data_IF_102061833612
#
_entry.id   IF_102061833612
#
_cell.length_a   1.000
_cell.length_b   1.000
_cell.length_c   1.000
_cell.angle_alpha   90.00
_cell.angle_beta   90.00
_cell.angle_gamma   90.00
#
_symmetry.space_group_name_H-M   'P 1'
#
loop_
_entity.id
_entity.type
_entity.pdbx_description
1 polymer ?
#
# COMPACT_ATOMS: atom_id res chain seq x y z
N UNK A 1 -30.99 18.09 -14.41
CA UNK A 1 -29.38 17.71 -14.10
C UNK A 1 -28.69 17.06 -13.71
N UNK A 2 -28.45 15.60 -13.59
CA UNK A 2 -27.97 15.02 -13.20
C UNK A 2 -26.28 15.08 -12.66
N UNK A 3 -25.71 15.43 -11.85
CA UNK A 3 -24.84 15.62 -11.08
C UNK A 3 -23.72 13.93 -11.19
N UNK A 4 -23.02 13.75 -12.27
CA UNK A 4 -22.26 12.64 -12.15
C UNK A 4 -21.51 13.05 -10.80
N UNK A 5 -21.39 11.71 -10.41
CA UNK A 5 -20.23 11.76 -9.26
C UNK A 5 -19.37 10.68 -9.69
N UNK A 6 -18.54 10.95 -9.46
CA UNK A 6 -17.15 10.03 -10.21
C UNK A 6 -17.00 9.51 -8.60
N UNK A 7 -16.99 8.30 -8.43
CA UNK A 7 -16.53 7.75 -7.61
C UNK A 7 -15.44 6.79 -8.11
N UNK A 8 -14.04 7.63 -7.27
CA UNK A 8 -12.82 7.21 -7.98
C UNK A 8 -12.91 5.65 -6.78
N UNK A 9 -13.00 4.61 -7.21
CA UNK A 9 -12.97 3.26 -6.52
C UNK A 9 -11.62 3.40 -5.62
N UNK A 10 -11.31 3.34 -4.64
CA UNK A 10 -10.14 4.08 -3.64
C UNK A 10 -10.14 2.86 -2.72
N UNK A 11 -9.04 2.00 -3.61
CA UNK A 11 -8.31 0.87 -3.12
C UNK A 11 -6.80 1.33 -2.00
N UNK A 12 -7.21 0.67 -0.64
CA UNK A 12 -5.80 0.83 -0.11
C UNK A 12 -5.08 0.58 -0.41
N UNK A 13 -4.04 0.47 -1.82
CA UNK A 13 -3.15 1.34 -1.99
C UNK A 13 -2.89 2.72 -1.34
N UNK A 14 -2.23 3.11 -0.86
CA UNK A 14 -2.20 4.90 -0.91
C UNK A 14 -2.13 5.70 -2.07
N UNK A 15 -3.24 5.59 -2.72
CA UNK A 15 -3.75 6.23 -4.26
C UNK A 15 -3.84 7.66 -3.32
N UNK A 16 -2.78 8.48 -3.27
CA UNK A 16 -2.98 9.67 -3.30
C UNK A 16 -3.86 10.51 -3.92
N UNK A 17 -5.02 10.52 -3.95
CA UNK A 17 -5.94 11.98 -4.92
C UNK A 17 -4.93 13.22 -4.63
N UNK A 18 -3.59 13.26 -4.94
CA UNK A 18 -2.95 14.32 -4.95
C UNK A 18 -3.03 15.21 -6.14
N UNK A 19 -2.39 16.71 -5.95
CA UNK A 19 -2.34 17.22 -7.18
C UNK A 19 -0.68 16.67 -8.13
N UNK A 20 -1.49 16.52 -9.22
CA UNK A 20 -0.80 16.32 -10.17
C UNK A 20 -0.19 16.89 -10.69
N UNK A 21 1.14 17.74 -10.67
CA UNK A 21 1.61 18.64 -11.36
C UNK A 21 2.19 17.72 -12.78
N UNK A 22 1.03 18.04 -13.61
CA UNK A 22 1.40 17.79 -14.75
C UNK A 22 2.70 18.38 -15.73
N UNK A 23 4.09 17.87 -15.63
CA UNK A 23 4.85 18.41 -16.50
C UNK A 23 4.56 17.28 -17.86
N UNK A 24 3.66 17.79 -18.57
CA UNK A 24 3.60 17.33 -19.86
C UNK A 24 4.97 16.81 -21.08
N UNK A 25 5.28 15.61 -20.56
CA UNK A 25 6.74 15.07 -21.71
C UNK A 25 5.74 15.18 -23.17
N UNK A 26 6.14 15.16 -24.14
CA UNK A 26 5.87 15.46 -25.21
C UNK A 26 5.38 13.86 -26.00
N UNK A 27 5.23 13.08 -25.34
CA UNK A 27 4.89 12.03 -25.58
C UNK A 27 3.54 10.58 -24.84
N UNK A 28 3.18 11.46 -24.39
CA UNK A 28 1.75 10.96 -23.71
C UNK A 28 2.21 10.74 -22.29
N UNK A 29 3.41 10.59 -21.76
CA UNK A 29 4.14 10.05 -20.32
C UNK A 29 3.38 11.47 -19.52
N UNK A 30 3.21 11.37 -18.58
CA UNK A 30 2.82 11.96 -17.63
C UNK A 30 3.69 11.89 -15.55
N UNK A 31 4.20 12.51 -15.27
CA UNK A 31 4.84 12.63 -13.78
C UNK A 31 3.65 12.87 -13.16
N UNK A 32 3.86 11.98 -12.23
CA UNK A 32 3.35 11.87 -10.71
C UNK A 32 3.86 11.84 -9.64
N UNK A 33 3.79 13.46 -8.64
CA UNK A 33 4.44 13.19 -7.12
C UNK A 33 3.30 13.84 -6.79
N UNK A 34 3.48 13.26 -5.50
CA UNK A 34 2.99 13.20 -4.18
C UNK A 34 3.80 13.29 -3.25
N UNK A 35 3.26 13.49 -1.99
CA UNK A 35 3.59 12.77 -0.48
C UNK A 35 2.71 12.93 0.72
N UNK A 36 2.38 12.18 1.69
CA UNK A 36 1.77 11.49 2.31
C UNK A 36 2.50 11.94 3.38
N UNK A 37 2.01 12.80 4.35
CA UNK A 37 2.34 12.81 5.94
C UNK A 37 1.10 12.22 6.81
N UNK A 38 1.91 11.22 7.53
CA UNK A 38 0.51 10.06 8.68
C UNK A 38 1.23 10.75 9.54
N UNK A 39 0.25 10.05 10.68
CA UNK A 39 0.52 10.31 12.44
C UNK A 39 1.19 8.63 12.35
N UNK A 40 1.29 7.63 11.96
CA UNK A 40 1.83 6.64 12.17
C UNK A 40 1.91 5.61 10.66
N UNK A 41 2.62 4.82 10.68
CA UNK A 41 3.15 3.63 9.21
C UNK A 41 2.35 2.60 9.71
N UNK A 42 1.29 2.29 9.44
CA UNK A 42 0.44 0.59 9.40
C UNK A 42 0.42 0.03 7.84
N UNK A 43 1.26 -0.74 7.85
CA UNK A 43 0.97 -1.61 6.84
C UNK A 43 0.29 -2.56 6.22
N UNK A 44 -0.73 -3.36 5.79
CA UNK A 44 -1.81 -4.93 5.77
C UNK A 44 -1.74 -4.99 7.23
N UNK A 45 -2.42 -3.73 8.72
CA UNK A 45 -2.24 -3.75 9.34
C UNK A 45 -1.17 -4.57 10.77
N UNK A 46 -0.15 -4.22 10.04
CA UNK A 46 1.00 -4.12 10.74
C UNK A 46 1.64 -2.68 10.77
N UNK A 47 1.75 -2.62 12.13
CA UNK A 47 2.58 -1.36 12.18
C UNK A 47 4.28 -1.81 12.19
N UNK A 48 4.72 -0.99 11.47
CA UNK A 48 5.99 -0.92 10.95
C UNK A 48 6.41 0.82 11.93
N UNK A 49 5.77 2.01 12.45
CA UNK A 49 6.39 2.74 13.00
C UNK A 49 5.38 3.08 13.51
N UNK A 50 5.55 3.55 15.32
CA UNK A 50 4.22 4.34 15.56
C UNK A 50 4.69 6.38 15.81
N UNK A 51 5.54 6.61 15.02
CA UNK A 51 5.78 7.87 14.94
C UNK A 51 5.35 8.13 13.48
N UNK A 52 4.89 9.83 13.39
CA UNK A 52 4.80 10.48 12.09
C UNK A 52 5.97 10.32 10.99
N UNK A 53 5.01 10.05 10.02
CA UNK A 53 6.32 9.49 9.21
C UNK A 53 5.63 10.62 7.67
N UNK A 54 6.91 10.56 6.66
CA UNK A 54 6.69 11.48 5.37
C UNK A 54 6.76 10.33 4.28
N UNK A 55 6.61 10.29 3.21
CA UNK A 55 5.84 9.24 2.38
C UNK A 55 5.77 9.39 0.77
N UNK A 56 6.82 9.86 0.37
CA UNK A 56 7.13 10.38 -1.28
C UNK A 56 6.66 9.47 -2.20
N UNK A 57 5.86 9.97 -3.47
CA UNK A 57 5.90 8.87 -4.14
C UNK A 57 6.53 9.96 -5.61
N UNK A 58 6.94 9.46 -6.41
CA UNK A 58 7.45 9.61 -7.81
C UNK A 58 7.34 8.44 -8.77
N UNK A 59 6.15 9.17 -9.74
CA UNK A 59 6.11 7.89 -10.89
C UNK A 59 5.80 8.56 -12.24
N UNK A 60 6.23 7.71 -13.33
CA UNK A 60 5.82 7.96 -14.79
C UNK A 60 4.92 6.97 -15.12
N UNK A 61 4.15 7.86 -15.59
CA UNK A 61 2.28 6.83 -15.71
C UNK A 61 2.33 7.59 -17.64
N UNK A 62 1.62 6.40 -18.50
CA UNK A 62 1.75 6.05 -19.83
C UNK A 62 0.55 4.87 -20.13
N UNK A 63 -0.81 5.80 -20.34
CA UNK A 63 -1.42 4.97 -20.37
C UNK A 63 -2.08 3.94 -19.11
N UNK A 64 -2.42 2.16 -19.19
CA UNK A 64 -2.35 1.66 -18.25
C UNK A 64 -1.12 1.35 -17.43
N UNK A 65 -0.02 1.66 -17.77
CA UNK A 65 1.39 1.81 -17.28
C UNK A 65 1.61 2.76 -16.39
N UNK A 66 2.09 2.13 -15.16
CA UNK A 66 3.15 2.96 -14.01
C UNK A 66 4.05 2.35 -13.50
N UNK A 67 5.36 3.11 -13.86
CA UNK A 67 6.78 2.93 -12.82
C UNK A 67 6.69 4.01 -11.88
N UNK A 68 7.43 3.71 -10.94
CA UNK A 68 7.62 4.92 -9.51
C UNK A 68 8.25 3.56 -9.08
N UNK A 69 8.58 5.22 -8.14
CA UNK A 69 9.06 4.73 -6.83
C UNK A 69 8.36 5.48 -5.61
N UNK A 70 8.57 4.57 -4.08
CA UNK A 70 7.82 5.53 -2.92
C UNK A 70 8.95 5.25 -2.44
N UNK A 71 8.71 6.41 -1.26
CA UNK A 71 9.68 6.12 0.33
C UNK A 71 8.65 6.28 1.37
N UNK A 72 8.87 5.90 2.55
CA UNK A 72 9.21 6.47 4.04
C UNK A 72 9.76 6.37 4.89
N UNK A 73 9.80 7.74 5.87
CA UNK A 73 10.83 7.85 6.79
C UNK A 73 10.13 8.55 8.23
N UNK A 74 10.19 8.14 8.96
CA UNK A 74 9.98 8.60 10.02
C UNK A 74 10.44 9.68 11.00
N UNK A 75 10.20 10.39 11.32
CA UNK A 75 10.52 11.71 11.97
C UNK A 75 11.79 11.37 13.03
N UNK A 76 11.44 10.37 13.89
CA UNK A 76 12.63 9.70 14.92
C UNK A 76 14.07 9.30 14.50
N UNK A 77 13.85 9.37 12.93
CA UNK A 77 14.74 8.47 11.86
C UNK A 77 15.53 7.43 12.15
N UNK A 78 14.41 6.24 12.55
CA UNK A 78 14.93 4.83 12.99
C UNK A 78 14.21 4.37 12.02
N UNK A 79 13.28 4.45 10.94
CA UNK A 79 12.53 3.58 9.92
C UNK A 79 12.57 4.50 8.88
N UNK A 80 13.11 3.74 7.86
CA UNK A 80 13.48 4.07 6.37
C UNK A 80 12.83 2.93 5.25
N UNK A 81 12.33 3.35 4.54
CA UNK A 81 12.20 2.53 3.58
C UNK A 81 12.30 3.18 2.01
N UNK A 82 12.27 2.42 0.68
CA UNK A 82 12.39 3.02 0.01
C UNK A 82 11.79 1.72 -1.44
N UNK A 83 10.82 2.16 -1.94
CA UNK A 83 10.44 0.45 -2.81
C UNK A 83 10.55 1.19 -4.41
N UNK A 84 10.51 0.23 -5.41
CA UNK A 84 10.45 0.56 -6.92
C UNK A 84 8.94 -0.32 -7.24
N UNK A 85 8.57 0.22 -7.84
CA UNK A 85 6.94 -0.73 -8.33
C UNK A 85 6.75 -0.20 -9.78
N UNK A 86 6.50 -0.85 -10.96
CA UNK A 86 5.65 -1.35 -11.86
C UNK A 86 4.42 -2.26 -11.53
N UNK A 87 3.40 -1.56 -11.79
CA UNK A 87 2.10 -1.73 -12.13
C UNK A 87 1.43 -1.29 -14.07
N UNK A 88 0.16 -1.93 -14.28
CA UNK A 88 -0.40 -1.78 -15.38
C UNK A 88 -1.70 -2.56 -14.91
N UNK A 89 -2.56 -1.49 -15.41
CA UNK A 89 -4.05 -1.11 -14.88
C UNK A 89 -5.06 -1.44 -16.70
N UNK A 90 -6.02 -2.41 -16.80
CA UNK A 90 -6.77 -2.70 -17.83
C UNK A 90 -8.06 -3.04 -17.45
N UNK A 91 -9.02 -1.76 -17.49
CA UNK A 91 -10.49 -1.97 -17.55
C UNK A 91 -10.32 -1.90 -15.58
N UNK A 92 -10.75 -3.10 -14.62
CA UNK A 92 -10.75 -3.07 -13.56
C UNK A 92 -9.65 -4.08 -12.67
N UNK A 93 -9.09 -4.43 -13.61
CA UNK A 93 -7.81 -5.59 -13.57
C UNK A 93 -6.41 -4.50 -13.12
N UNK A 94 -5.88 -4.74 -12.55
CA UNK A 94 -4.53 -4.25 -11.83
C UNK A 94 -3.63 -5.65 -11.87
N UNK A 95 -2.40 -5.31 -12.18
CA UNK A 95 -1.05 -6.12 -12.03
C UNK A 95 0.19 -5.60 -11.79
N UNK A 96 0.64 -5.64 -10.49
CA UNK A 96 1.88 -5.13 -10.04
C UNK A 96 3.30 -5.94 -9.91
N UNK A 97 4.31 -5.50 -9.44
CA UNK A 97 5.58 -5.73 -8.93
C UNK A 97 6.00 -4.90 -8.10
N UNK A 98 6.24 -5.18 -6.71
CA UNK A 98 6.78 -4.07 -6.58
C UNK A 98 8.41 -4.72 -5.17
N UNK A 99 9.59 -3.97 -5.39
CA UNK A 99 10.60 -3.86 -4.72
C UNK A 99 10.55 -3.35 -3.57
N UNK A 100 10.44 -4.19 -2.13
CA UNK A 100 10.53 -3.36 -1.21
C UNK A 100 11.81 -3.28 -0.64
N UNK A 101 12.26 -2.64 0.42
CA UNK A 101 13.21 -2.21 0.92
C UNK A 101 13.39 -1.69 2.44
N UNK A 102 13.44 -2.41 3.57
CA UNK A 102 13.21 -1.78 4.81
C UNK A 102 14.10 -1.37 5.48
N UNK A 103 14.94 -0.32 6.15
CA UNK A 103 16.00 0.01 7.18
C UNK A 103 17.25 0.11 6.16
N UNK A 104 17.22 -0.01 4.71
CA UNK A 104 18.52 -0.35 4.20
C UNK A 104 19.89 -0.79 4.75
N UNK A 105 19.37 -1.94 5.02
CA UNK A 105 20.03 -2.82 6.17
C UNK A 105 21.60 -3.23 5.97
N UNK A 106 21.64 -3.52 4.40
CA UNK A 106 22.28 -4.25 4.09
C UNK A 106 23.13 -3.27 2.57
N UNK A 107 23.75 -3.78 1.61
CA UNK A 107 24.23 -2.51 0.26
C UNK A 107 22.66 -2.57 -0.53
N UNK A 108 22.32 -1.82 -0.87
CA UNK A 108 21.74 -1.20 -1.69
C UNK A 108 21.18 -2.56 -3.07
N UNK A 109 22.04 -2.98 -3.71
CA UNK A 109 22.66 -3.75 -4.77
C UNK A 109 22.94 -4.90 -4.44
N UNK A 110 22.39 -5.39 -3.20
CA UNK A 110 23.01 -6.99 -2.84
C UNK A 110 21.35 -7.73 -3.13
N UNK A 111 21.73 -8.17 -4.40
CA UNK A 111 19.87 -8.96 -4.96
C UNK A 111 20.28 -10.57 -4.29
N UNK A 112 21.20 -11.04 -3.77
CA UNK A 112 21.80 -12.57 -3.95
C UNK A 112 20.48 -13.09 -2.87
N UNK A 113 20.13 -14.02 -2.59
CA UNK A 113 19.06 -14.76 -2.23
C UNK A 113 19.38 -14.75 -0.86
N UNK A 114 20.84 -15.29 -0.38
CA UNK A 114 21.39 -15.85 1.17
C UNK A 114 21.25 -13.93 1.52
N UNK A 115 21.60 -12.74 1.34
CA UNK A 115 22.12 -11.83 1.83
C UNK A 115 20.99 -10.30 1.77
N UNK A 116 20.48 -10.61 1.01
CA UNK A 116 19.43 -9.40 0.51
C UNK A 116 18.38 -9.08 1.40
N UNK A 117 18.18 -7.50 1.41
CA UNK A 117 16.99 -7.40 2.58
C UNK A 117 15.71 -6.85 1.31
N UNK A 118 16.33 -7.09 -0.20
CA UNK A 118 15.13 -6.91 -0.38
C UNK A 118 14.04 -7.57 -0.63
N UNK A 119 12.64 -7.87 -0.84
CA UNK A 119 11.34 -8.23 -1.00
C UNK A 119 10.66 -7.75 -1.41
N UNK A 120 10.68 -8.83 -2.77
CA UNK A 120 10.03 -8.70 -4.47
C UNK A 120 8.51 -9.58 -4.03
N UNK A 121 7.64 -8.95 -4.61
CA UNK A 121 6.27 -9.22 -4.68
C UNK A 121 5.69 -9.03 -5.82
N UNK A 122 4.56 -9.89 -6.12
CA UNK A 122 3.76 -9.83 -7.18
C UNK A 122 2.23 -9.32 -6.96
N UNK A 123 1.86 -8.75 -7.57
CA UNK A 123 -0.04 -8.55 -7.13
C UNK A 123 -1.13 -8.72 -8.06
N UNK A 124 -2.02 -9.14 -8.10
CA UNK A 124 -2.95 -9.16 -8.71
C UNK A 124 -3.98 -8.54 -7.92
N UNK A 125 -4.83 -7.17 -8.61
CA UNK A 125 -5.95 -6.97 -7.70
C UNK A 125 -7.84 -6.38 -9.13
N UNK A 126 -8.85 -6.71 -8.92
CA UNK A 126 -9.79 -6.55 -9.22
C UNK A 126 -10.52 -5.03 -8.13
N UNK A 127 -10.54 -4.05 -9.02
CA UNK A 127 -10.55 -3.03 -8.45
C UNK A 127 -12.39 -2.14 -8.03
N UNK A 128 -12.68 -3.63 -8.10
CA UNK A 128 -14.44 -3.16 -8.31
C UNK A 128 -14.84 -2.32 -9.80
N UNK A 129 -16.28 -1.94 -10.01
CA UNK A 129 -16.81 -1.09 -10.36
C UNK A 129 -17.94 -0.05 -9.67
N UNK A 130 -18.09 0.69 -11.08
CA UNK A 130 -19.48 1.97 -10.42
C UNK A 130 -20.83 1.02 -9.71
N UNK A 131 -20.74 -0.21 -10.19
CA UNK A 131 -21.91 -0.47 -10.00
C UNK A 131 -21.75 -1.39 -8.77
N UNK A 132 -20.36 -1.77 -8.75
CA UNK A 132 -19.96 -2.82 -7.80
C UNK A 132 -19.08 -2.41 -6.84
N UNK A 133 -18.63 -1.84 -6.23
CA UNK A 133 -17.76 -0.94 -5.10
C UNK A 133 -17.32 -2.02 -4.27
N UNK A 134 -16.65 -3.18 -5.11
CA UNK A 134 -15.74 -4.52 -3.89
C UNK A 134 -14.68 -4.42 -4.78
N UNK A 135 -13.74 -4.31 -4.25
CA UNK A 135 -12.08 -4.65 -4.71
C UNK A 135 -11.69 -5.43 -4.04
N UNK A 136 -10.84 -6.71 -4.74
CA UNK A 136 -10.09 -7.69 -4.07
C UNK A 136 -8.70 -7.46 -4.32
N UNK A 137 -7.68 -7.65 -3.44
CA UNK A 137 -6.54 -8.07 -4.03
C UNK A 137 -5.64 -9.33 -3.29
N UNK A 138 -4.54 -9.82 -4.27
CA UNK A 138 -3.99 -10.95 -3.72
C UNK A 138 -2.20 -10.22 -3.93
N UNK A 139 -1.67 -10.38 -2.85
CA UNK A 139 -0.35 -9.95 -3.03
C UNK A 139 0.62 -11.22 -2.20
N UNK A 140 1.52 -11.52 -2.74
CA UNK A 140 2.51 -13.06 -2.59
C UNK A 140 4.19 -12.17 -2.74
N UNK A 141 4.42 -12.32 -1.56
CA UNK A 141 5.91 -12.31 -1.80
C UNK A 141 6.83 -13.45 -2.01
N UNK A 142 7.56 -13.31 -3.64
CA UNK A 142 8.37 -13.95 -4.26
C UNK A 142 9.15 -14.50 -4.22
N UNK A 143 10.07 -13.60 -3.43
CA UNK A 143 12.06 -13.50 -3.67
C UNK A 143 12.10 -12.98 -2.72
N UNK A 144 13.55 -13.03 -2.36
CA UNK A 144 14.32 -12.35 -1.10
C UNK A 144 14.42 -12.37 0.06
N UNK A 145 14.35 -11.17 1.19
CA UNK A 145 14.08 -11.24 2.38
C UNK A 145 13.08 -12.36 3.48
N UNK A 146 11.83 -12.26 2.44
CA UNK A 146 10.79 -13.13 3.31
C UNK A 146 11.22 -14.69 3.16
N UNK A 147 11.99 -14.96 4.24
CA UNK A 147 12.05 -16.37 4.58
C UNK A 147 10.98 -16.98 5.83
N UNK A 148 10.99 -18.66 5.65
CA UNK A 148 10.32 -19.16 6.93
C UNK A 148 11.24 -19.14 8.12
N UNK A 149 10.20 -19.14 9.28
CA UNK A 149 11.23 -19.10 10.65
C UNK A 149 11.71 -20.46 10.54
N UNK A 150 11.30 -21.95 10.33
CA UNK A 150 11.63 -22.85 10.45
C UNK A 150 12.31 -23.00 9.50
N UNK A 151 13.07 -22.76 8.63
CA UNK A 151 14.07 -22.75 7.38
C UNK A 151 14.45 -21.17 6.54
N UNK A 152 15.22 -20.66 7.38
CA UNK A 152 15.74 -19.23 6.69
C UNK A 152 16.53 -19.63 5.22
N UNK A 153 16.73 -20.63 4.31
CA UNK A 153 16.95 -20.84 3.13
C UNK A 153 15.84 -20.79 2.00
N UNK A 154 14.74 -20.87 2.67
CA UNK A 154 13.03 -21.41 1.82
C UNK A 154 12.91 -19.79 2.24
N UNK A 155 11.72 -19.38 0.93
CA UNK A 155 11.08 -18.37 1.10
C UNK A 155 9.52 -18.73 1.87
N UNK A 156 9.27 -18.06 2.87
CA UNK A 156 7.66 -17.63 3.69
C UNK A 156 6.61 -17.98 2.47
N UNK A 157 6.93 -17.01 1.41
CA UNK A 157 5.84 -16.74 -0.05
C UNK A 157 4.33 -16.18 0.76
N UNK A 158 4.41 -15.02 2.35
CA UNK A 158 4.06 -14.30 2.46
C UNK A 158 2.98 -13.88 1.46
N UNK A 159 1.66 -14.45 1.98
CA UNK A 159 0.90 -14.10 1.02
C UNK A 159 -0.45 -12.96 1.63
N UNK A 160 -0.72 -12.00 1.05
CA UNK A 160 -2.16 -11.26 2.00
C UNK A 160 -3.16 -10.99 0.72
N UNK A 161 -4.23 -11.57 1.04
CA UNK A 161 -5.78 -11.12 0.16
C UNK A 161 -6.29 -10.17 0.94
N UNK A 162 -6.75 -9.17 0.41
CA UNK A 162 -7.39 -7.73 0.97
C UNK A 162 -9.22 -7.77 0.07
N UNK A 163 -9.77 -7.67 1.03
CA UNK A 163 -11.44 -7.54 0.59
C UNK A 163 -11.47 -5.79 0.88
N UNK A 164 -12.50 -5.32 0.08
CA UNK A 164 -12.52 -3.63 0.30
C UNK A 164 -13.81 -3.21 -0.37
N UNK A 165 -14.83 -2.35 0.53
CA UNK A 165 -16.08 -2.19 -0.03
C UNK A 165 -15.99 -0.53 0.33
N UNK A 166 -16.23 0.19 -1.39
CA UNK A 166 -16.34 1.87 -0.86
C UNK A 166 -18.13 1.96 -0.83
N UNK A 167 -18.46 2.91 0.42
CA UNK A 167 -19.64 3.47 0.58
C UNK A 167 -19.25 4.52 0.23
N UNK A 168 -20.29 5.90 0.01
CA UNK A 168 -20.24 6.71 -0.47
C UNK A 168 -19.16 8.29 0.81
N UNK A 169 -19.37 7.95 1.90
CA UNK A 169 -18.62 8.31 2.89
C UNK A 169 -17.21 8.00 3.36
N UNK A 170 -16.98 6.86 3.11
CA UNK A 170 -15.91 5.82 3.99
C UNK A 170 -15.70 4.59 3.22
N UNK A 171 -15.23 3.84 3.38
CA UNK A 171 -14.60 2.10 2.96
C UNK A 171 -14.35 1.28 4.48
N UNK A 172 -14.54 0.03 3.69
CA UNK A 172 -14.20 -0.96 4.90
C UNK A 172 -13.34 -1.82 4.16
N UNK A 173 -12.64 -2.36 5.32
CA UNK A 173 -11.53 -3.71 4.26
C UNK A 173 -11.48 -4.96 5.43
N UNK A 174 -11.43 -6.16 4.98
CA UNK A 174 -10.81 -6.94 5.41
C UNK A 174 -9.67 -8.05 4.64
N UNK A 175 -8.41 -7.66 5.57
CA UNK A 175 -7.30 -8.70 4.97
C UNK A 175 -7.20 -10.03 6.00
N UNK A 176 -6.63 -10.95 4.90
CA UNK A 176 -6.46 -12.50 5.51
C UNK A 176 -5.31 -12.99 4.66
N UNK A 177 -4.83 -13.83 5.27
CA UNK A 177 -3.21 -14.35 5.56
C UNK A 177 -3.59 -15.96 5.42
N UNK A 178 -3.48 -16.49 3.88
CA UNK A 178 -3.98 -18.08 3.83
C UNK A 178 -2.68 -19.10 4.54
N UNK A 179 -1.69 -18.75 4.88
CA UNK A 179 -0.56 -19.35 5.52
C UNK A 179 0.62 -18.14 6.32
N UNK A 180 1.66 -19.42 7.05
CA UNK A 180 2.20 -19.11 7.95
C UNK A 180 3.46 -17.48 7.21
N UNK A 181 3.73 -16.49 7.61
CA UNK A 181 4.26 -15.77 7.51
C UNK A 181 4.22 -14.11 7.87
N UNK A 182 4.85 -13.51 6.83
CA UNK A 182 4.78 -11.91 7.75
C UNK A 182 3.42 -11.35 8.55
N UNK A 183 2.24 -11.57 7.84
CA UNK A 183 1.29 -11.05 7.90
C UNK A 183 0.78 -12.01 9.53
N UNK A 184 0.92 -13.28 9.58
CA UNK A 184 0.71 -13.97 10.66
C UNK A 184 0.83 -12.98 11.74
N UNK A 185 1.57 -14.28 12.54
CA UNK A 185 1.74 -13.85 14.15
C UNK A 185 3.27 -13.78 14.52
N UNK A 186 4.09 -13.31 13.15
CA UNK A 186 5.46 -13.58 12.75
C UNK A 186 6.78 -14.64 12.75
N UNK A 187 5.76 -15.72 11.83
CA UNK A 187 6.70 -16.77 11.19
C UNK A 187 6.49 -18.12 12.10
N UNK A 188 5.92 -17.86 12.77
CA UNK A 188 5.48 -19.28 13.70
C UNK A 188 4.52 -19.87 14.71
N UNK A 189 3.40 -19.34 14.10
CA UNK A 189 2.49 -19.92 14.91
C UNK A 189 0.93 -19.91 13.87
N UNK A 190 0.57 -19.55 13.23
CA UNK A 190 -0.86 -19.67 12.67
C UNK A 190 -0.45 -21.20 11.23
N UNK A 191 -0.95 -21.91 11.73
CA UNK A 191 -1.41 -22.78 10.30
C UNK A 191 -2.72 -22.57 9.86
N UNK A 192 -2.60 -22.21 8.72
CA UNK A 192 -3.64 -21.74 7.72
C UNK A 192 -5.00 -20.30 7.62
N UNK A 193 -5.88 -20.23 7.39
CA UNK A 193 -6.66 -18.71 6.86
C UNK A 193 -6.57 -18.21 7.92
N UNK A 194 -6.19 -17.12 8.25
CA UNK A 194 -6.07 -16.05 9.43
C UNK A 194 -6.42 -14.34 8.96
N UNK A 195 -7.31 -14.08 9.83
CA UNK A 195 -7.78 -12.75 9.50
C UNK A 195 -6.50 -11.84 10.57
N UNK A 196 -6.09 -10.72 9.22
CA UNK A 196 -4.86 -10.27 9.84
C UNK A 196 -5.20 -8.59 9.91
N UNK A 197 -6.21 -8.22 9.34
CA UNK A 197 -6.63 -6.78 9.03
C UNK A 197 -7.71 -6.62 8.98
N UNK A 198 -8.70 -5.77 9.56
CA UNK A 198 -10.00 -4.82 9.99
C UNK A 198 -10.18 -4.10 10.22
N UNK A 199 -10.85 -3.15 8.81
CA UNK A 199 -11.01 -1.79 9.35
C UNK A 199 -12.00 -0.63 8.61
N UNK A 200 -12.06 0.54 8.67
CA UNK A 200 -12.21 1.48 8.07
C UNK A 200 -11.39 2.37 7.85
N UNK A 201 -12.03 3.02 6.55
CA UNK A 201 -11.42 4.38 6.38
C UNK A 201 -11.84 5.08 6.06
N UNK A 202 -11.73 6.87 6.30
CA UNK A 202 -12.38 7.80 6.29
C UNK A 202 -12.08 8.88 5.31
N UNK A 203 -12.72 9.72 4.51
CA UNK A 203 -11.89 10.25 3.49
C UNK A 203 -12.27 11.97 3.28
N UNK A 204 -11.73 12.94 3.24
CA UNK A 204 -12.70 14.23 3.34
C UNK A 204 -11.55 15.31 2.10
N UNK A 205 -12.02 15.87 1.17
CA UNK A 205 -11.46 17.17 0.79
C UNK A 205 -11.78 18.49 1.49
N UNK A 206 -10.38 18.58 2.57
CA UNK A 206 -10.47 20.01 3.31
C UNK A 206 -10.21 21.33 1.95
N UNK A 207 -11.24 22.02 1.69
CA UNK A 207 -11.04 23.03 0.74
C UNK A 207 -10.25 24.43 1.38
N UNK A 208 -9.23 24.88 1.50
CA UNK A 208 -8.18 25.63 1.83
C UNK A 208 -8.56 26.73 1.08
N UNK A 209 -8.61 26.82 -0.26
CA UNK A 209 -8.59 28.10 -1.06
C UNK A 209 -9.97 27.27 -2.40
N UNK A 210 -10.15 28.81 -3.17
CA UNK A 210 -11.14 28.27 -4.42
C UNK A 210 -10.13 27.46 -5.22
N UNK A 211 -9.16 27.29 -5.41
CA UNK A 211 -8.46 26.33 -6.13
C UNK A 211 -7.36 25.17 -5.15
N UNK A 212 -7.31 25.22 -4.11
CA UNK A 212 -6.82 23.95 -3.31
C UNK A 212 -7.81 23.60 -2.31
N UNK A 213 -7.26 21.85 -2.60
CA UNK A 213 -8.43 21.15 -1.84
C UNK A 213 -7.23 20.59 -0.77
N UNK A 214 -7.44 20.33 0.43
CA UNK A 214 -6.20 19.25 0.93
C UNK A 214 -7.09 17.98 1.14
N UNK A 215 -6.30 16.87 0.71
CA UNK A 215 -6.96 15.74 0.96
C UNK A 215 -6.39 15.11 2.61
N UNK A 216 -7.56 14.38 3.02
CA UNK A 216 -7.13 14.10 4.60
C UNK A 216 -8.18 12.98 4.26
N UNK A 217 -7.29 12.37 5.56
CA UNK A 217 -8.35 10.57 5.69
C UNK A 217 -7.69 10.16 7.31
N UNK A 218 -8.67 9.58 7.63
CA UNK A 218 -8.57 8.74 8.80
C UNK A 218 -8.79 7.03 8.65
N UNK A 219 -7.93 6.35 9.27
CA UNK A 219 -7.85 4.91 9.31
C UNK A 219 -8.11 4.59 10.92
N UNK A 220 -9.08 3.35 11.27
CA UNK A 220 -9.36 2.77 12.26
C UNK A 220 -9.31 1.22 11.72
N UNK A 221 -8.14 0.92 12.34
CA UNK A 221 -8.43 -0.55 12.32
C UNK A 221 -7.87 -1.91 13.22
N UNK A 222 -8.04 -3.31 12.68
CA UNK A 222 -7.27 -3.91 14.16
C UNK A 222 -6.83 -5.15 13.52
N UNK A 223 -5.89 -5.96 14.03
CA UNK A 223 -4.97 -6.91 13.75
C UNK A 223 -5.38 -8.06 14.97
N UNK A 224 -6.23 -9.20 14.33
CA UNK A 224 -6.81 -10.01 15.20
C UNK A 224 -5.75 -10.75 15.36
N UNK A 225 -4.49 -11.42 14.56
CA UNK A 225 -3.25 -11.97 14.96
C UNK A 225 -2.08 -11.15 15.62
N UNK A 226 -2.47 -10.49 16.22
CA UNK A 226 -1.42 -9.49 17.09
C UNK A 226 -2.10 -8.86 18.08
N UNK A 227 -3.28 -9.14 18.14
CA UNK A 227 -4.15 -8.40 19.15
C UNK A 227 -3.60 -6.90 19.56
N UNK A 228 -3.77 -6.07 18.30
CA UNK A 228 -3.20 -4.64 18.09
C UNK A 228 -4.60 -4.10 17.19
N UNK A 229 -4.62 -2.58 17.59
CA UNK A 229 -5.29 -1.81 16.69
C UNK A 229 -4.79 -0.66 17.06
N UNK A 230 -5.52 0.15 15.71
CA UNK A 230 -4.13 1.46 15.27
C UNK A 230 -5.40 2.48 14.74
N UNK A 231 -4.62 3.66 15.07
CA UNK A 231 -5.66 4.96 14.54
C UNK A 231 -4.40 5.28 14.09
N UNK A 232 -4.57 5.78 12.13
CA UNK A 232 -3.92 6.81 11.51
C UNK A 232 -4.52 7.86 11.06
N UNK A 233 -3.99 8.83 11.06
CA UNK A 233 -4.74 10.62 10.67
C UNK A 233 -3.38 10.47 9.45
N UNK A 234 -3.91 10.78 8.38
CA UNK A 234 -2.99 11.10 6.94
C UNK A 234 -3.56 12.18 6.14
N UNK A 235 -2.40 12.99 5.90
CA UNK A 235 -2.74 14.53 4.52
C UNK A 235 -1.58 14.35 3.68
N UNK A 236 -2.67 14.04 2.40
CA UNK A 236 -1.75 13.84 1.18
C UNK A 236 -1.66 15.58 0.37
N UNK A 237 -0.24 16.04 -0.09
CA UNK A 237 0.24 17.30 -0.73
C UNK A 237 -0.05 16.68 -2.10
#
# INVERSE_FOLDING_TARGET
MRKKLAIAGMMLMLTAAGFTSKVSAQSGTTVKVTADLVSSYVWRGVTSTNTPNFQPTFALVNGGFELGVWGSSDFSGVYKEADIYATYTVGSLKLGVTDYNWNFKTRYFDFKKETTDHVFEGSISWLGTESLPLSVSLNTMLYGADKKATDVTKNAYSTYIEFGYAFSQFSVFAGVTPADGYYGDGYGGVEGLSVCNLGLTASKNLKITDSYSLPIKATFGVNPQKEDAYLVFGITF
#
